data_IF_581295951183
#
_entry.id   IF_581295951183
#
_cell.length_a   1.000
_cell.length_b   1.000
_cell.length_c   1.000
_cell.angle_alpha   90.00
_cell.angle_beta   90.00
_cell.angle_gamma   90.00
#
_symmetry.space_group_name_H-M   'P 1'
#
loop_
_entity.id
_entity.type
_entity.pdbx_description
1 polymer ?
#
# COMPACT_ATOMS: atom_id res chain seq x y z
N UNK A 1 53.85 -21.64 70.35
CA UNK A 1 53.61 -20.98 69.30
C UNK A 1 54.06 -22.08 67.86
N UNK A 2 53.38 -22.20 67.20
CA UNK A 2 53.07 -22.65 65.67
C UNK A 2 51.71 -22.22 65.17
N UNK A 3 51.75 -21.31 64.53
CA UNK A 3 50.98 -20.86 63.29
C UNK A 3 50.78 -21.82 62.34
N UNK A 4 49.30 -21.72 61.92
CA UNK A 4 48.92 -22.91 61.23
C UNK A 4 48.72 -22.54 59.92
N UNK A 5 49.00 -21.90 58.80
CA UNK A 5 48.14 -21.51 57.68
C UNK A 5 47.48 -22.32 56.76
N UNK A 6 46.08 -22.08 56.74
CA UNK A 6 45.32 -23.32 55.93
C UNK A 6 45.35 -22.09 54.53
N UNK A 7 45.20 -22.36 53.71
CA UNK A 7 45.46 -22.02 51.97
C UNK A 7 44.44 -22.64 51.86
N UNK A 8 43.21 -21.72 51.84
CA UNK A 8 41.93 -22.36 50.81
C UNK A 8 42.36 -21.68 49.66
N UNK A 9 42.29 -22.96 48.97
CA UNK A 9 41.87 -23.19 47.11
C UNK A 9 40.89 -23.11 47.07
N UNK A 10 40.28 -21.86 46.19
CA UNK A 10 39.20 -21.52 45.37
C UNK A 10 39.29 -22.21 43.99
N UNK A 11 38.77 -23.03 43.66
CA UNK A 11 38.91 -24.05 42.78
C UNK A 11 37.45 -23.05 41.86
N UNK A 12 38.01 -22.16 40.71
CA UNK A 12 37.31 -21.83 39.90
C UNK A 12 36.49 -22.40 39.05
N UNK A 13 35.65 -23.10 38.87
CA UNK A 13 34.90 -24.01 37.97
C UNK A 13 34.41 -23.30 36.42
N UNK A 14 35.22 -22.94 35.99
CA UNK A 14 34.66 -22.46 34.69
C UNK A 14 34.00 -23.43 33.75
N UNK A 15 32.25 -23.17 33.66
CA UNK A 15 31.51 -23.58 33.01
C UNK A 15 31.63 -23.50 31.82
N UNK A 16 32.35 -24.11 31.10
CA UNK A 16 32.64 -24.75 29.50
C UNK A 16 30.82 -24.46 29.24
N UNK A 17 30.35 -23.35 28.57
CA UNK A 17 28.90 -23.79 27.96
C UNK A 17 28.92 -24.09 26.90
N UNK A 18 28.44 -25.66 26.80
CA UNK A 18 28.46 -26.84 26.18
C UNK A 18 27.34 -25.78 24.70
N UNK A 19 27.55 -25.58 24.07
CA UNK A 19 27.16 -25.24 22.49
C UNK A 19 26.50 -26.41 21.71
N UNK A 20 25.23 -26.39 22.33
CA UNK A 20 24.37 -27.48 21.62
C UNK A 20 24.16 -27.23 20.40
N UNK A 21 24.71 -27.46 18.95
CA UNK A 21 24.49 -27.02 18.22
C UNK A 21 22.74 -27.76 17.68
N UNK A 22 22.39 -26.51 17.75
CA UNK A 22 20.67 -26.12 17.22
C UNK A 22 20.59 -27.05 15.75
N UNK A 23 19.83 -27.94 15.76
CA UNK A 23 19.45 -28.27 13.56
C UNK A 23 17.93 -27.92 13.40
N UNK A 24 18.41 -26.97 12.86
CA UNK A 24 16.82 -26.35 12.34
C UNK A 24 16.66 -27.54 10.91
N UNK A 25 15.65 -28.51 10.99
CA UNK A 25 15.11 -29.02 9.67
C UNK A 25 14.80 -28.32 8.40
N UNK A 26 15.21 -27.14 8.13
CA UNK A 26 14.57 -26.34 7.22
C UNK A 26 15.82 -26.73 5.81
N UNK A 27 15.71 -27.08 4.78
CA UNK A 27 16.15 -26.95 3.28
C UNK A 27 15.67 -26.40 2.68
N UNK A 28 16.65 -24.98 2.34
CA UNK A 28 15.76 -24.14 1.45
C UNK A 28 15.76 -24.98 -0.45
N UNK A 29 14.79 -24.24 -0.51
CA UNK A 29 14.59 -25.13 -2.08
C UNK A 29 15.51 -24.36 -2.99
N UNK A 30 16.23 -25.21 -4.28
CA UNK A 30 17.22 -24.34 -4.87
C UNK A 30 16.75 -22.79 -5.58
N UNK A 31 16.03 -23.01 -5.53
CA UNK A 31 16.01 -20.99 -5.98
C UNK A 31 15.78 -20.11 -4.66
N UNK A 32 15.84 -20.55 -3.81
CA UNK A 32 16.12 -19.84 -2.54
C UNK A 32 17.43 -19.69 -2.32
N UNK A 33 18.11 -20.49 -2.34
CA UNK A 33 19.75 -20.89 -2.40
C UNK A 33 20.59 -19.25 -1.78
N UNK A 34 20.54 -18.91 -2.93
CA UNK A 34 21.10 -17.74 -3.53
C UNK A 34 20.23 -16.52 -2.58
N UNK A 35 19.47 -16.28 -1.84
CA UNK A 35 18.46 -15.37 -1.59
C UNK A 35 19.07 -15.93 -0.02
N UNK A 36 19.05 -17.02 0.37
CA UNK A 36 19.75 -16.92 2.04
C UNK A 36 21.05 -17.01 2.04
N UNK A 37 21.98 -16.69 0.75
CA UNK A 37 23.53 -16.63 0.92
C UNK A 37 23.33 -15.03 0.76
N UNK A 38 22.75 -14.48 0.70
CA UNK A 38 22.92 -12.79 0.04
C UNK A 38 23.46 -12.01 1.14
N UNK A 39 24.17 -11.11 0.82
CA UNK A 39 25.18 -10.00 1.65
C UNK A 39 24.22 -8.27 1.83
N UNK A 40 23.67 -8.49 0.59
CA UNK A 40 22.62 -6.79 0.34
C UNK A 40 22.01 -7.13 1.65
N UNK A 41 21.52 -5.61 1.58
CA UNK A 41 20.85 -5.21 2.89
C UNK A 41 19.61 -5.28 2.72
N UNK A 42 19.03 -4.89 1.11
CA UNK A 42 17.67 -4.81 0.60
C UNK A 42 17.79 -6.06 -0.33
N UNK A 43 16.10 -6.89 0.15
CA UNK A 43 15.93 -7.36 -1.16
C UNK A 43 14.54 -7.04 -2.15
N UNK A 44 14.48 -7.90 -3.49
CA UNK A 44 13.41 -7.59 -3.71
C UNK A 44 13.09 -9.39 -4.66
N UNK A 45 11.88 -9.92 -4.12
CA UNK A 45 11.81 -11.27 -4.40
C UNK A 45 9.83 -10.90 -5.11
N UNK A 46 10.23 -10.85 -6.73
CA UNK A 46 8.89 -11.24 -7.22
C UNK A 46 8.84 -12.87 -7.83
N UNK A 47 7.76 -13.46 -7.39
CA UNK A 47 7.41 -14.77 -7.50
C UNK A 47 6.15 -15.22 -7.55
N UNK A 48 5.94 -15.98 -8.13
CA UNK A 48 4.81 -16.92 -8.51
C UNK A 48 4.36 -17.21 -7.17
N UNK A 49 2.66 -17.38 -7.46
CA UNK A 49 1.65 -18.14 -6.91
C UNK A 49 2.52 -19.88 -6.29
N UNK A 50 2.96 -20.15 -5.11
CA UNK A 50 3.44 -21.81 -4.42
C UNK A 50 4.81 -21.48 -4.73
N UNK A 51 5.54 -20.26 -5.26
CA UNK A 51 6.85 -20.61 -5.17
C UNK A 51 7.46 -20.92 -3.95
N UNK A 52 7.14 -20.47 -2.47
CA UNK A 52 7.75 -20.99 -1.40
C UNK A 52 8.19 -19.43 -0.62
N UNK A 53 7.81 -18.42 -0.77
CA UNK A 53 7.90 -16.87 -0.98
C UNK A 53 8.42 -16.67 0.87
N UNK A 54 6.63 -17.41 1.46
CA UNK A 54 6.57 -16.90 2.68
C UNK A 54 7.38 -17.73 3.67
N UNK A 55 7.75 -19.03 3.21
CA UNK A 55 8.30 -20.45 3.88
C UNK A 55 9.94 -19.83 3.71
N UNK A 56 10.02 -19.31 3.17
CA UNK A 56 11.94 -18.56 2.72
C UNK A 56 12.19 -17.74 3.56
N UNK A 57 11.11 -16.71 3.53
CA UNK A 57 11.44 -15.50 4.40
C UNK A 57 11.13 -15.64 6.24
N UNK A 58 10.16 -16.42 6.31
CA UNK A 58 9.83 -17.17 7.38
C UNK A 58 11.29 -17.48 8.55
N UNK A 59 11.79 -18.73 7.80
CA UNK A 59 13.24 -19.05 8.10
C UNK A 59 14.12 -18.21 8.23
N UNK A 60 13.95 -16.97 7.06
CA UNK A 60 15.42 -16.24 6.82
C UNK A 60 15.09 -15.18 7.85
N UNK A 61 14.25 -14.93 8.66
CA UNK A 61 13.78 -14.07 9.84
C UNK A 61 14.29 -15.01 11.09
N UNK A 62 13.58 -16.28 11.15
CA UNK A 62 14.23 -16.75 12.32
C UNK A 62 15.73 -17.37 12.07
N UNK A 63 16.64 -17.28 11.42
CA UNK A 63 17.81 -17.52 11.23
C UNK A 63 18.31 -16.00 11.38
N UNK A 64 17.88 -14.77 11.16
CA UNK A 64 18.48 -13.43 11.73
C UNK A 64 18.41 -13.42 12.93
N UNK A 65 17.27 -13.92 13.70
CA UNK A 65 16.56 -13.55 15.35
C UNK A 65 17.94 -14.28 15.88
N UNK A 66 17.91 -15.50 15.56
CA UNK A 66 18.95 -16.57 16.25
C UNK A 66 20.41 -15.83 16.36
N UNK A 67 20.82 -15.38 15.43
CA UNK A 67 22.22 -15.25 15.00
C UNK A 67 22.63 -14.11 15.22
N UNK A 68 21.62 -12.90 15.85
CA UNK A 68 21.69 -11.43 16.08
C UNK A 68 22.64 -11.13 17.73
N UNK A 69 23.52 -10.43 17.14
CA UNK A 69 24.17 -9.99 18.81
C UNK A 69 24.07 -8.87 18.93
N UNK A 70 23.29 -8.41 18.52
CA UNK A 70 22.49 -7.18 18.89
C UNK A 70 21.98 -7.07 20.52
N UNK A 71 21.67 -6.09 21.23
CA UNK A 71 20.77 -6.30 22.14
C UNK A 71 19.36 -6.24 22.10
N UNK A 72 18.49 -6.91 22.61
CA UNK A 72 16.86 -7.15 22.36
C UNK A 72 17.01 -6.77 20.68
N UNK A 73 17.08 -7.71 19.66
CA UNK A 73 17.10 -7.45 18.38
C UNK A 73 15.17 -7.78 18.29
N UNK A 74 14.74 -7.05 17.47
CA UNK A 74 13.68 -7.09 16.61
C UNK A 74 13.30 -7.01 15.29
N UNK A 75 12.13 -8.06 15.09
CA UNK A 75 12.15 -8.92 13.64
C UNK A 75 11.01 -8.62 13.16
N UNK A 76 9.91 -8.32 11.77
CA UNK A 76 9.01 -7.86 11.29
C UNK A 76 8.58 -8.38 10.60
N UNK A 77 7.60 -9.56 10.54
CA UNK A 77 6.37 -9.61 8.97
C UNK A 77 4.98 -9.20 8.86
N UNK A 78 5.48 -8.39 8.09
CA UNK A 78 4.02 -7.57 7.50
C UNK A 78 3.45 -7.90 6.75
N UNK A 79 2.32 -7.66 6.51
CA UNK A 79 1.56 -8.18 5.30
C UNK A 79 0.56 -6.81 5.26
N UNK A 80 -0.71 -6.33 4.24
CA UNK A 80 -1.20 -5.45 3.83
C UNK A 80 -2.28 -4.98 5.25
N UNK A 81 -2.98 -6.33 5.38
CA UNK A 81 -3.93 -6.95 7.12
C UNK A 81 -2.75 -7.80 7.72
N UNK A 82 -3.52 -7.37 8.58
CA UNK A 82 -2.76 -8.42 10.03
C UNK A 82 -3.35 -9.82 9.89
N UNK A 83 -5.01 -9.86 9.47
CA UNK A 83 -5.54 -10.74 9.16
C UNK A 83 -4.76 -12.18 8.04
N UNK A 84 -4.00 -11.24 7.49
CA UNK A 84 -3.25 -12.20 6.08
C UNK A 84 -1.93 -12.72 7.19
N UNK A 85 -1.47 -12.32 7.62
CA UNK A 85 -0.01 -12.28 7.99
C UNK A 85 -0.55 -13.67 9.17
N UNK A 86 -1.55 -13.67 9.77
CA UNK A 86 -1.89 -14.71 10.70
C UNK A 86 -2.07 -15.79 10.10
N UNK A 87 -2.75 -15.56 8.97
CA UNK A 87 -3.18 -16.83 8.48
C UNK A 87 -2.36 -17.39 7.40
N UNK A 88 -1.23 -16.60 6.99
CA UNK A 88 -0.57 -17.01 6.07
C UNK A 88 0.77 -17.31 6.68
N UNK A 89 1.38 -16.16 7.18
CA UNK A 89 2.86 -16.56 8.08
C UNK A 89 2.74 -17.04 9.40
N UNK A 90 1.71 -16.67 10.25
CA UNK A 90 1.77 -17.48 11.66
C UNK A 90 2.21 -18.74 12.01
N UNK A 91 1.41 -20.07 10.97
CA UNK A 91 1.70 -21.27 11.50
C UNK A 91 2.98 -21.58 10.68
N UNK A 92 3.35 -20.84 9.95
CA UNK A 92 4.91 -21.37 9.30
C UNK A 92 5.94 -20.68 10.85
N UNK A 93 6.03 -19.49 11.20
CA UNK A 93 6.50 -19.10 12.35
C UNK A 93 6.42 -19.82 13.44
N UNK A 94 5.20 -20.60 14.02
CA UNK A 94 5.31 -20.99 15.08
C UNK A 94 6.20 -22.82 14.58
N UNK A 95 5.90 -23.34 13.73
CA UNK A 95 6.32 -24.40 13.39
C UNK A 95 8.12 -24.17 13.45
N UNK A 96 8.33 -23.32 12.78
CA UNK A 96 9.82 -22.54 12.34
C UNK A 96 10.86 -22.87 13.83
N UNK A 97 10.24 -21.96 14.73
CA UNK A 97 10.27 -21.73 15.76
C UNK A 97 10.40 -22.92 17.12
N UNK A 98 9.64 -24.05 17.01
CA UNK A 98 9.62 -25.19 17.81
C UNK A 98 10.86 -26.06 17.70
N UNK A 99 11.79 -26.26 17.19
CA UNK A 99 13.16 -26.36 17.46
C UNK A 99 13.83 -25.73 18.89
N UNK A 100 13.28 -24.44 18.92
CA UNK A 100 13.97 -23.57 19.54
C UNK A 100 13.50 -23.66 21.38
N UNK A 101 12.21 -23.82 21.28
CA UNK A 101 11.48 -23.91 22.29
C UNK A 101 12.30 -24.94 23.64
N UNK A 102 13.13 -25.63 23.42
CA UNK A 102 13.62 -26.74 24.73
C UNK A 102 14.81 -25.94 25.40
N UNK A 103 15.38 -24.30 23.94
CA UNK A 103 15.95 -23.50 25.11
C UNK A 103 15.65 -22.35 25.37
N UNK A 104 14.22 -22.54 25.51
CA UNK A 104 13.62 -21.28 26.24
C UNK A 104 12.99 -20.03 25.16
N UNK A 105 12.59 -20.62 23.82
CA UNK A 105 11.94 -19.60 22.97
C UNK A 105 10.61 -20.37 23.74
N UNK A 106 9.49 -18.50 23.69
CA UNK A 106 7.79 -18.54 23.45
C UNK A 106 7.53 -18.34 22.49
N UNK A 107 6.18 -18.44 22.74
CA UNK A 107 4.98 -18.29 21.82
C UNK A 107 3.87 -17.29 22.69
N UNK A 108 3.67 -15.76 21.96
CA UNK A 108 2.61 -15.15 22.52
C UNK A 108 1.40 -14.95 21.57
N UNK A 109 0.63 -15.92 21.67
CA UNK A 109 -0.51 -15.92 20.32
C UNK A 109 -1.44 -14.93 20.21
N UNK A 110 -1.75 -13.94 21.07
CA UNK A 110 -2.90 -12.71 20.91
C UNK A 110 -1.74 -11.39 20.44
N UNK A 111 -0.36 -11.29 20.64
CA UNK A 111 0.30 -10.44 20.10
C UNK A 111 1.15 -10.85 18.55
N UNK A 112 1.05 -12.12 18.17
CA UNK A 112 1.56 -12.67 17.21
C UNK A 112 3.03 -12.42 17.25
N UNK A 113 3.48 -12.94 18.55
CA UNK A 113 5.31 -12.82 18.75
C UNK A 113 5.81 -14.27 19.24
N UNK A 114 7.21 -14.29 19.05
CA UNK A 114 8.23 -15.70 19.41
C UNK A 114 9.31 -14.57 19.81
N UNK A 115 9.32 -15.02 21.38
CA UNK A 115 10.69 -14.75 21.80
C UNK A 115 11.85 -15.51 22.01
N UNK A 116 12.62 -15.13 21.65
CA UNK A 116 13.86 -16.22 21.24
C UNK A 116 14.88 -16.02 22.74
N UNK A 117 15.75 -17.15 23.15
CA UNK A 117 16.58 -17.11 24.35
C UNK A 117 17.77 -16.24 24.08
N UNK A 118 18.11 -15.18 23.13
CA UNK A 118 19.02 -14.37 22.82
C UNK A 118 18.32 -13.29 23.16
N UNK A 119 16.76 -12.92 23.40
CA UNK A 119 16.38 -11.88 23.55
C UNK A 119 15.62 -11.42 21.92
N UNK A 120 15.59 -11.89 21.08
CA UNK A 120 15.34 -11.76 20.13
C UNK A 120 13.64 -11.74 19.72
N UNK A 121 13.23 -10.64 18.90
CA UNK A 121 11.48 -11.21 18.68
C UNK A 121 11.50 -11.05 17.21
N UNK A 122 10.25 -11.79 16.98
CA UNK A 122 10.02 -12.04 15.61
C UNK A 122 8.55 -11.85 15.97
N UNK A 123 7.79 -10.81 14.92
CA UNK A 123 5.91 -10.06 15.28
C UNK A 123 5.89 -9.78 14.26
N UNK A 124 4.75 -10.43 14.18
CA UNK A 124 3.62 -10.05 13.05
C UNK A 124 3.42 -9.13 13.01
N UNK A 125 2.67 -7.90 11.91
CA UNK A 125 2.01 -6.86 11.69
C UNK A 125 1.39 -7.06 10.55
N UNK A 126 0.20 -6.11 10.52
CA UNK A 126 -0.91 -5.21 9.25
C UNK A 126 0.07 -3.99 8.90
N UNK A 127 0.05 -3.72 7.43
CA UNK A 127 0.19 -2.59 7.11
C UNK A 127 -1.02 -1.55 7.01
N UNK A 128 -2.13 -1.84 7.64
CA UNK A 128 -3.45 -1.51 7.72
C UNK A 128 -3.98 -0.53 9.11
N UNK A 129 -2.99 -0.69 9.81
CA UNK A 129 -2.76 0.04 10.98
C UNK A 129 -1.11 0.44 11.21
N UNK A 130 -0.88 1.53 10.47
CA UNK A 130 0.21 2.03 10.41
C UNK A 130 0.89 2.92 12.01
N UNK A 131 -0.04 3.07 13.02
CA UNK A 131 0.58 3.97 13.92
C UNK A 131 0.81 2.64 14.84
N UNK A 132 0.38 1.70 14.69
CA UNK A 132 0.75 0.55 15.69
C UNK A 132 2.81 -0.29 15.13
N UNK A 133 2.89 0.85 14.05
CA UNK A 133 4.11 0.36 13.87
C UNK A 133 5.11 1.96 13.97
N UNK A 134 4.67 3.01 14.50
CA UNK A 134 5.52 4.18 14.85
C UNK A 134 6.11 4.12 15.83
N UNK A 135 7.27 4.11 16.52
CA UNK A 135 7.83 4.31 17.63
C UNK A 135 8.71 2.62 18.03
N UNK A 136 8.70 1.93 16.74
CA UNK A 136 8.92 0.82 16.71
C UNK A 136 10.62 1.12 16.54
N UNK A 137 11.58 -0.34 16.51
CA UNK A 137 13.11 -0.35 15.88
C UNK A 137 12.94 -1.58 15.56
N UNK A 138 13.73 -1.67 14.35
CA UNK A 138 13.52 -3.00 13.50
C UNK A 138 14.86 -3.35 13.19
N UNK A 139 15.55 -4.32 13.49
CA UNK A 139 16.75 -5.12 12.96
C UNK A 139 16.83 -5.93 11.73
N UNK A 140 15.52 -6.24 11.20
CA UNK A 140 14.80 -6.71 9.76
C UNK A 140 13.55 -7.15 9.82
N UNK A 141 13.17 -6.66 8.31
CA UNK A 141 11.38 -7.14 8.18
C UNK A 141 11.27 -7.85 6.80
N UNK A 142 10.43 -8.20 6.65
CA UNK A 142 9.35 -8.99 5.63
C UNK A 142 8.40 -8.35 5.76
N UNK A 143 8.41 -7.42 3.98
CA UNK A 143 7.24 -7.46 3.55
C UNK A 143 6.27 -7.87 2.65
N UNK A 144 5.39 -8.78 2.83
CA UNK A 144 4.86 -9.50 1.43
C UNK A 144 3.41 -9.41 1.23
N UNK A 145 3.13 -9.45 -0.28
CA UNK A 145 2.32 -8.92 -0.96
C UNK A 145 2.52 -7.49 -0.96
N UNK A 146 3.75 -6.58 -0.81
CA UNK A 146 3.95 -5.05 -1.16
C UNK A 146 3.22 -4.67 -2.26
N UNK A 147 3.44 -5.03 -2.83
CA UNK A 147 2.16 -5.02 -4.20
C UNK A 147 0.65 -4.32 -4.12
N UNK A 148 0.29 -4.29 -3.13
CA UNK A 148 -0.80 -4.71 -2.38
C UNK A 148 -0.59 -3.56 -0.93
N UNK A 149 0.35 -2.90 -0.17
CA UNK A 149 0.94 -2.43 0.45
C UNK A 149 0.82 -0.63 0.01
N UNK A 150 0.11 0.28 1.01
CA UNK A 150 0.05 1.25 0.64
C UNK A 150 1.94 1.55 0.81
N UNK A 151 2.76 2.70 -0.08
CA UNK A 151 4.40 2.75 -0.85
C UNK A 151 4.33 3.55 0.80
N UNK A 152 3.79 4.66 1.77
CA UNK A 152 3.65 5.29 2.43
C UNK A 152 4.46 4.32 3.77
N UNK A 153 3.87 3.03 3.74
CA UNK A 153 4.14 1.99 5.18
C UNK A 153 6.10 2.53 5.49
N UNK A 154 6.50 2.00 3.80
CA UNK A 154 8.05 1.95 3.54
C UNK A 154 8.37 3.33 3.88
N UNK A 155 8.33 4.12 2.95
CA UNK A 155 9.13 4.99 3.33
C UNK A 155 9.13 6.14 4.41
N UNK A 156 7.66 5.98 5.04
CA UNK A 156 7.27 6.74 6.04
C UNK A 156 7.66 6.67 7.42
N UNK A 157 7.65 4.88 8.06
CA UNK A 157 7.44 3.80 8.95
C UNK A 157 8.83 3.48 9.04
N UNK A 158 8.53 1.94 7.81
CA UNK A 158 9.54 1.13 7.95
C UNK A 158 10.69 1.80 7.94
N UNK A 159 11.16 2.51 6.96
CA UNK A 159 12.47 2.91 6.60
C UNK A 159 12.83 3.78 7.81
N UNK A 160 12.53 4.63 7.84
CA UNK A 160 13.33 5.46 9.62
C UNK A 160 13.23 4.68 10.48
N UNK A 161 12.66 3.20 11.06
CA UNK A 161 12.93 2.03 11.87
C UNK A 161 13.61 1.21 11.82
N UNK A 162 13.63 1.39 10.72
CA UNK A 162 15.69 0.65 10.30
C UNK A 162 17.17 1.15 10.20
N UNK A 163 16.78 2.38 10.49
CA UNK A 163 18.09 3.68 10.27
C UNK A 163 18.55 3.36 11.44
N UNK A 164 18.33 3.34 12.77
CA UNK A 164 19.05 3.49 14.07
C UNK A 164 20.17 2.35 13.91
N UNK A 165 19.85 1.14 13.27
CA UNK A 165 20.17 0.03 13.63
C UNK A 165 20.77 -0.96 12.23
N UNK A 166 20.88 0.06 11.86
CA UNK A 166 20.92 -0.72 10.05
C UNK A 166 20.94 -1.88 9.51
N UNK A 167 18.85 -1.82 10.09
CA UNK A 167 18.32 -3.43 9.72
C UNK A 167 18.20 -3.62 7.99
N UNK A 168 17.96 -4.48 8.01
CA UNK A 168 17.48 -4.82 6.95
C UNK A 168 15.92 -5.33 6.34
N UNK A 169 15.88 -5.10 4.55
CA UNK A 169 14.13 -5.30 4.54
C UNK A 169 14.34 -6.40 3.17
N UNK A 170 13.04 -7.29 3.61
CA UNK A 170 12.87 -8.42 1.95
C UNK A 170 11.58 -7.62 1.95
N UNK A 171 11.40 -7.55 0.15
CA UNK A 171 9.80 -6.95 -0.57
C UNK A 171 9.76 -8.08 -1.17
N UNK A 172 8.64 -8.93 -0.75
CA UNK A 172 8.09 -10.09 -1.88
C UNK A 172 7.10 -10.14 -2.38
N UNK A 173 6.07 -10.75 -3.03
CA UNK A 173 4.79 -10.59 -3.75
C UNK A 173 4.74 -10.93 -5.14
N UNK A 174 3.55 -10.86 -5.43
CA UNK A 174 3.05 -11.29 -7.01
C UNK A 174 3.08 -9.92 -7.62
N UNK A 175 3.68 -9.42 -8.77
CA UNK A 175 2.96 -7.98 -9.48
C UNK A 175 1.91 -7.91 -9.40
N UNK A 176 1.28 -6.45 -9.44
CA UNK A 176 0.13 -5.71 -9.46
C UNK A 176 0.08 -4.82 -10.37
N UNK A 177 0.10 -4.72 -11.69
CA UNK A 177 0.95 -3.75 -12.49
C UNK A 177 1.96 -2.87 -12.18
N UNK A 178 2.36 -2.11 -12.88
CA UNK A 178 3.45 -0.87 -12.73
C UNK A 178 3.32 0.30 -11.28
N UNK A 179 3.34 -0.46 -10.22
CA UNK A 179 3.48 0.67 -9.04
C UNK A 179 4.69 0.70 -8.51
N UNK A 180 4.24 1.02 -6.97
CA UNK A 180 5.40 0.81 -6.17
C UNK A 180 6.73 -0.01 -5.92
N UNK A 181 5.87 -1.51 -6.08
CA UNK A 181 6.62 -2.65 -5.71
C UNK A 181 7.56 -3.14 -7.17
N UNK A 182 7.00 -2.67 -8.20
CA UNK A 182 7.73 -2.17 -9.54
C UNK A 182 8.74 -1.37 -9.66
N UNK A 183 8.68 -0.89 -9.19
CA UNK A 183 9.83 0.73 -9.04
C UNK A 183 10.76 -0.37 -8.17
N UNK A 184 10.14 -0.93 -6.73
CA UNK A 184 11.56 -1.44 -6.00
C UNK A 184 11.99 -3.15 -6.76
N UNK A 185 11.49 -3.35 -7.67
CA UNK A 185 12.00 -4.21 -8.41
C UNK A 185 13.31 -3.78 -9.42
N UNK A 186 12.58 -2.92 -10.23
CA UNK A 186 13.70 -1.85 -11.33
C UNK A 186 15.16 -1.13 -10.73
N UNK A 187 14.82 -1.48 -9.06
CA UNK A 187 15.89 -0.68 -8.19
C UNK A 187 16.35 -1.88 -7.79
N UNK A 188 15.89 -2.89 -7.24
CA UNK A 188 16.74 -3.80 -7.21
C UNK A 188 17.83 -4.58 -8.40
N UNK A 189 17.09 -4.55 -9.42
CA UNK A 189 18.25 -4.90 -10.46
C UNK A 189 19.36 -3.93 -10.83
N UNK A 190 19.54 -2.52 -10.23
CA UNK A 190 20.58 -1.86 -10.55
C UNK A 190 21.76 -1.14 -9.16
N UNK A 191 20.92 -1.28 -8.22
CA UNK A 191 21.79 -1.18 -7.06
C UNK A 191 22.46 -2.25 -6.11
N UNK A 192 23.62 -2.16 -6.35
CA UNK A 192 24.77 -3.23 -5.26
C UNK A 192 24.21 -3.60 -4.43
N UNK A 193 23.07 -2.80 -3.49
CA UNK A 193 22.59 -2.85 -2.22
C UNK A 193 21.61 -3.51 -2.15
N UNK A 194 21.40 -3.89 -3.23
CA UNK A 194 19.61 -4.61 -3.59
C UNK A 194 20.16 -5.99 -3.91
N UNK A 195 19.97 -7.31 -3.01
CA UNK A 195 19.45 -8.27 -4.21
C UNK A 195 18.19 -8.56 -5.05
N UNK A 196 18.06 -9.19 -5.81
CA UNK A 196 16.49 -9.25 -6.89
C UNK A 196 16.97 -10.69 -7.32
N UNK A 197 15.70 -11.03 -7.33
CA UNK A 197 15.10 -12.70 -7.53
C UNK A 197 13.75 -12.37 -8.65
N UNK A 198 13.62 -12.99 -9.73
CA UNK A 198 12.01 -13.28 -9.80
C UNK A 198 11.94 -14.47 -9.86
N UNK A 199 11.12 -15.33 -10.02
CA UNK A 199 10.69 -17.02 -9.99
C UNK A 199 9.55 -16.74 -10.93
N UNK A 200 9.46 -16.94 -12.03
CA UNK A 200 8.48 -17.38 -12.74
C UNK A 200 7.99 -18.83 -13.01
N UNK A 201 6.79 -19.28 -13.09
CA UNK A 201 6.57 -20.65 -12.83
C UNK A 201 6.81 -21.79 -14.05
N UNK A 202 6.89 -21.03 -15.29
CA UNK A 202 7.03 -21.35 -16.76
C UNK A 202 8.98 -22.26 -16.43
N UNK A 203 9.70 -21.61 -15.51
CA UNK A 203 10.92 -21.62 -15.03
C UNK A 203 11.79 -22.25 -13.85
N UNK A 204 10.58 -22.04 -12.96
CA UNK A 204 10.70 -22.87 -11.87
C UNK A 204 10.82 -24.44 -11.36
N UNK A 205 10.14 -25.03 -12.81
CA UNK A 205 9.66 -26.38 -12.15
C UNK A 205 8.97 -26.92 -11.10
N UNK A 206 8.80 -25.93 -10.24
CA UNK A 206 7.62 -26.34 -8.84
C UNK A 206 5.86 -26.64 -8.98
N UNK A 207 5.88 -26.18 -10.23
CA UNK A 207 4.27 -26.55 -10.30
C UNK A 207 4.39 -27.04 -12.16
N UNK A 208 3.79 -28.48 -12.11
CA UNK A 208 3.80 -29.70 -12.75
C UNK A 208 2.88 -28.69 -14.42
N UNK A 209 3.83 -29.26 -15.18
CA UNK A 209 3.29 -28.48 -16.81
C UNK A 209 1.75 -29.10 -16.97
N UNK A 210 1.20 -30.12 -16.91
CA UNK A 210 0.39 -30.12 -16.73
C UNK A 210 -0.60 -29.74 -16.00
N UNK A 211 -0.50 -29.10 -14.76
CA UNK A 211 -1.20 -27.93 -14.26
C UNK A 211 -1.28 -26.53 -14.50
N UNK A 212 -0.45 -26.31 -15.04
CA UNK A 212 0.00 -24.72 -15.65
C UNK A 212 -0.51 -24.79 -16.77
N UNK A 213 -0.85 -26.00 -17.62
CA UNK A 213 -1.97 -26.08 -18.76
C UNK A 213 -3.20 -25.64 -18.44
N UNK A 214 -3.53 -26.87 -17.52
CA UNK A 214 -5.10 -26.13 -16.56
C UNK A 214 -5.37 -24.60 -16.64
N UNK A 215 -4.41 -24.11 -15.50
CA UNK A 215 -4.22 -22.52 -15.33
C UNK A 215 -4.14 -21.89 -16.54
N UNK A 216 -4.01 -22.08 -17.67
CA UNK A 216 -3.55 -21.41 -18.74
C UNK A 216 -5.46 -21.16 -19.41
N UNK A 217 -5.96 -22.44 -19.11
CA UNK A 217 -7.35 -22.40 -19.46
C UNK A 217 -8.60 -21.57 -18.97
N UNK A 218 -8.05 -21.63 -17.14
CA UNK A 218 -9.23 -21.54 -16.24
C UNK A 218 -9.32 -19.99 -16.12
N UNK A 219 -7.95 -19.12 -16.33
CA UNK A 219 -7.81 -17.88 -16.25
C UNK A 219 -7.60 -17.53 -17.34
N UNK A 220 -7.68 -15.89 -17.80
CA UNK A 220 -7.65 -14.75 -18.58
C UNK A 220 -5.87 -15.02 -18.91
N UNK A 221 -5.61 -14.29 -19.75
CA UNK A 221 -4.33 -14.27 -20.39
C UNK A 221 -3.44 -13.51 -19.13
N UNK A 222 -3.99 -12.43 -19.39
CA UNK A 222 -3.57 -11.32 -18.07
C UNK A 222 -3.40 -12.09 -17.00
N UNK A 223 -4.59 -12.83 -16.20
CA UNK A 223 -4.27 -13.23 -14.89
C UNK A 223 -3.46 -13.98 -14.91
N UNK A 224 -2.91 -15.08 -16.04
CA UNK A 224 -1.35 -16.24 -16.24
C UNK A 224 -0.46 -15.63 -15.86
N UNK A 225 -0.60 -14.45 -16.87
CA UNK A 225 0.85 -13.66 -16.91
C UNK A 225 1.07 -13.00 -15.63
N UNK A 226 0.35 -12.63 -14.65
CA UNK A 226 0.56 -11.82 -13.29
C UNK A 226 0.69 -13.13 -12.20
N UNK A 227 0.09 -13.75 -12.48
CA UNK A 227 -0.10 -14.68 -11.21
C UNK A 227 0.91 -15.62 -11.62
N UNK A 228 1.48 -15.81 -12.35
CA UNK A 228 2.47 -17.17 -13.05
C UNK A 228 3.76 -16.46 -13.83
N UNK A 229 3.13 -15.97 -14.10
CA UNK A 229 4.72 -15.53 -15.37
C UNK A 229 5.37 -14.14 -14.59
N UNK A 230 4.84 -13.82 -13.29
CA UNK A 230 5.37 -12.54 -12.67
C UNK A 230 5.30 -11.54 -13.60
N UNK A 231 4.37 -10.96 -14.98
CA UNK A 231 4.20 -9.86 -15.66
C UNK A 231 3.71 -8.68 -14.50
N UNK A 232 4.45 -7.62 -14.87
CA UNK A 232 4.24 -6.59 -14.39
C UNK A 232 3.56 -5.57 -15.19
N UNK A 233 3.46 -5.81 -16.39
CA UNK A 233 2.32 -5.54 -17.94
C UNK A 233 0.84 -6.02 -17.49
N UNK A 234 0.96 -6.99 -16.90
CA UNK A 234 -0.48 -7.30 -16.56
C UNK A 234 -2.02 -6.77 -16.51
N UNK A 235 -2.81 -6.46 -17.33
CA UNK A 235 -3.80 -5.72 -16.00
C UNK A 235 -4.49 -6.04 -15.11
N UNK A 236 -4.64 -5.53 -13.92
CA UNK A 236 -4.80 -5.85 -12.67
C UNK A 236 -6.15 -6.12 -13.15
N UNK A 237 -6.52 -7.67 -12.37
CA UNK A 237 -7.66 -8.21 -12.29
C UNK A 237 -8.97 -7.52 -11.12
N UNK A 238 -9.88 -7.00 -12.32
CA UNK A 238 -10.86 -6.79 -11.36
C UNK A 238 -10.70 -4.80 -11.44
N UNK A 239 -9.52 -4.39 -11.59
CA UNK A 239 -9.51 -2.50 -11.64
C UNK A 239 -10.58 -2.10 -12.80
N UNK A 240 -11.03 -1.04 -11.88
CA UNK A 240 -11.98 0.01 -12.64
C UNK A 240 -11.63 0.47 -13.30
N UNK A 241 -10.08 0.91 -13.23
CA UNK A 241 -9.72 2.27 -13.96
C UNK A 241 -8.61 1.98 -14.53
N UNK A 242 -7.63 0.80 -14.41
CA UNK A 242 -6.12 0.59 -14.84
C UNK A 242 -5.84 0.40 -16.30
N UNK A 243 -7.26 0.20 -16.84
CA UNK A 243 -6.62 0.03 -18.47
C UNK A 243 -6.70 1.46 -19.13
N UNK A 244 -7.77 2.19 -18.39
CA UNK A 244 -8.06 3.76 -18.84
C UNK A 244 -6.81 4.42 -18.69
N UNK A 245 -6.12 4.56 -17.02
CA UNK A 245 -5.00 5.15 -16.83
C UNK A 245 -3.91 4.33 -17.31
N UNK A 246 -3.37 3.46 -17.80
CA UNK A 246 -2.45 3.23 -19.08
C UNK A 246 -2.59 3.30 -20.30
N UNK A 247 -4.14 3.56 -20.76
CA UNK A 247 -4.11 4.43 -22.34
C UNK A 247 -3.87 5.85 -21.50
N UNK A 248 -4.18 6.66 -20.78
CA UNK A 248 -3.65 7.98 -20.78
C UNK A 248 -1.73 8.63 -20.35
N UNK A 249 -1.76 7.25 -19.96
CA UNK A 249 -0.14 7.08 -19.76
C UNK A 249 0.88 7.06 -21.30
N UNK A 250 0.11 5.94 -22.04
CA UNK A 250 0.67 5.70 -23.74
C UNK A 250 0.03 7.07 -24.58
N UNK A 251 -0.77 7.84 -24.46
CA UNK A 251 -0.85 8.65 -25.08
C UNK A 251 -0.39 10.32 -24.74
N UNK A 252 0.14 10.08 -23.29
CA UNK A 252 0.91 10.87 -22.45
C UNK A 252 0.17 11.86 -22.26
N UNK A 253 -1.40 11.20 -21.21
CA UNK A 253 -1.98 12.86 -20.51
C UNK A 253 -1.39 12.48 -19.14
N UNK A 254 -0.59 11.07 -19.26
CA UNK A 254 0.04 11.68 -17.76
C UNK A 254 1.84 12.45 -17.77
N UNK A 255 1.70 13.39 -17.37
CA UNK A 255 2.65 13.80 -17.98
C UNK A 255 3.12 15.78 -16.75
N UNK A 256 3.83 16.39 -16.85
CA UNK A 256 3.76 17.84 -16.04
C UNK A 256 2.38 18.60 -17.01
N UNK A 257 1.59 18.83 -15.69
CA UNK A 257 0.04 20.10 -16.43
C UNK A 257 0.40 20.73 -15.06
N UNK A 258 1.00 22.32 -15.70
CA UNK A 258 1.07 23.43 -14.74
C UNK A 258 -0.62 23.60 -14.81
N UNK A 259 -0.27 24.54 -13.51
CA UNK A 259 -1.71 25.50 -13.16
C UNK A 259 -1.82 26.70 -13.84
N UNK A 260 -3.14 26.69 -14.73
CA UNK A 260 -3.16 27.86 -15.66
C UNK A 260 -4.43 28.75 -14.57
N UNK A 261 -3.48 30.20 -14.50
CA UNK A 261 -3.88 31.33 -13.62
C UNK A 261 -5.46 31.59 -13.98
N UNK A 262 -5.19 31.45 -15.11
CA UNK A 262 -6.90 32.13 -16.45
C UNK A 262 -8.27 30.82 -15.84
N UNK A 263 -7.44 30.24 -14.88
CA UNK A 263 -8.91 29.25 -14.67
C UNK A 263 -8.91 28.63 -13.24
N UNK A 264 -10.01 28.70 -12.28
CA UNK A 264 -10.23 28.52 -11.31
C UNK A 264 -10.12 26.74 -10.82
N UNK A 265 -9.64 26.87 -10.13
CA UNK A 265 -9.58 25.24 -9.32
C UNK A 265 -10.73 24.41 -8.55
N UNK A 266 -11.22 23.52 -9.00
CA UNK A 266 -11.92 22.99 -8.21
C UNK A 266 -11.15 21.72 -7.31
N UNK A 267 -11.82 21.57 -6.04
CA UNK A 267 -11.43 20.60 -5.06
C UNK A 267 -12.51 19.93 -5.24
N UNK A 268 -12.27 18.03 -4.84
CA UNK A 268 -13.10 16.82 -4.09
C UNK A 268 -12.20 16.36 -3.51
N UNK A 269 -12.88 15.94 -2.14
CA UNK A 269 -12.51 15.51 -1.12
C UNK A 269 -13.00 14.16 -1.17
N UNK A 270 -12.67 12.94 -0.05
CA UNK A 270 -13.09 11.91 0.79
C UNK A 270 -12.74 12.25 2.39
N UNK A 271 -13.54 12.37 2.74
CA UNK A 271 -13.24 12.79 4.37
C UNK A 271 -13.25 11.55 5.17
N UNK A 272 -12.34 11.29 5.33
CA UNK A 272 -11.74 10.03 6.46
C UNK A 272 -11.59 10.75 7.69
N UNK A 273 -12.36 10.45 9.27
CA UNK A 273 -11.62 10.31 10.49
C UNK A 273 -10.81 9.79 10.71
N UNK A 274 -10.96 8.73 10.72
CA UNK A 274 -9.68 7.55 11.12
C UNK A 274 -8.53 7.42 10.06
N UNK A 275 -9.27 7.07 9.15
CA UNK A 275 -8.19 6.89 7.41
C UNK A 275 -8.14 8.26 6.61
N UNK A 276 -7.45 8.24 6.28
CA UNK A 276 -6.78 9.24 5.34
C UNK A 276 -8.08 10.02 4.53
N UNK A 277 -8.07 11.37 4.54
CA UNK A 277 -8.64 12.41 3.84
C UNK A 277 -7.95 12.86 2.62
N UNK A 278 -8.77 12.31 1.21
CA UNK A 278 -7.86 12.32 -0.32
C UNK A 278 -8.56 13.46 -0.73
N UNK A 279 -7.58 14.62 -1.71
CA UNK A 279 -8.38 15.79 -2.01
C UNK A 279 -7.65 15.76 -3.18
N UNK A 280 -8.36 16.05 -4.70
CA UNK A 280 -8.14 15.70 -5.61
C UNK A 280 -8.25 17.84 -6.19
N UNK A 281 -7.42 18.03 -6.69
CA UNK A 281 -7.32 19.61 -7.45
C UNK A 281 -7.27 19.77 -9.24
N UNK A 282 -8.44 20.23 -9.78
CA UNK A 282 -9.07 19.70 -10.83
C UNK A 282 -9.40 21.16 -11.65
N UNK A 283 -8.84 21.44 -12.69
CA UNK A 283 -9.35 22.99 -13.72
C UNK A 283 -9.69 22.17 -15.17
N UNK A 284 -11.29 22.71 -15.22
CA UNK A 284 -11.66 22.53 -16.18
C UNK A 284 -11.39 23.56 -17.56
N UNK A 285 -10.83 23.40 -18.68
CA UNK A 285 -10.26 24.10 -19.37
C UNK A 285 -10.82 23.82 -20.79
N UNK A 286 -12.24 23.97 -21.39
CA UNK A 286 -12.66 23.97 -22.57
C UNK A 286 -13.32 22.66 -22.49
N UNK A 287 -12.52 21.33 -23.25
CA UNK A 287 -13.31 20.22 -23.13
C UNK A 287 -11.96 18.75 -22.53
N UNK A 288 -11.03 19.75 -21.63
CA UNK A 288 -10.38 18.80 -20.68
C UNK A 288 -10.15 19.38 -19.35
N UNK A 289 -10.25 17.88 -18.48
CA UNK A 289 -9.88 18.26 -17.40
C UNK A 289 -8.47 17.94 -16.91
N UNK A 290 -7.61 19.38 -16.34
CA UNK A 290 -6.57 19.02 -15.39
C UNK A 290 -6.47 18.75 -14.46
N UNK A 291 -5.79 17.60 -13.76
CA UNK A 291 -5.52 17.05 -12.64
C UNK A 291 -4.28 17.75 -12.25
N UNK A 292 -4.29 19.23 -11.81
CA UNK A 292 -3.49 19.46 -11.38
C UNK A 292 -2.39 19.63 -10.31
N UNK A 293 -3.08 18.94 -9.01
CA UNK A 293 -2.71 18.56 -7.57
C UNK A 293 -3.10 17.27 -7.05
N UNK A 294 -2.46 16.87 -6.15
CA UNK A 294 -3.35 15.70 -5.37
C UNK A 294 -2.60 16.05 -3.97
N UNK A 295 -3.61 15.63 -2.84
CA UNK A 295 -2.89 15.73 -1.37
C UNK A 295 -3.34 14.86 -0.42
N UNK A 296 -3.01 13.97 0.27
CA UNK A 296 -3.67 13.10 0.89
C UNK A 296 -2.61 13.45 2.40
N UNK A 297 -3.66 13.09 3.78
CA UNK A 297 -2.92 12.87 4.98
C UNK A 297 -3.94 12.37 5.94
N UNK A 298 -3.59 11.68 6.66
CA UNK A 298 -4.22 10.67 7.97
C UNK A 298 -4.05 11.46 9.72
N UNK A 299 -5.22 10.75 10.24
CA UNK A 299 -4.79 11.29 11.84
C UNK A 299 -4.47 12.84 11.58
N UNK A 300 -5.03 13.94 10.98
CA UNK A 300 -5.27 15.49 11.43
C UNK A 300 -6.70 15.40 11.36
N UNK A 301 -6.69 17.22 11.85
CA UNK A 301 -7.86 17.98 12.44
C UNK A 301 -8.39 18.74 10.73
N UNK A 302 -9.64 18.90 10.89
CA UNK A 302 -9.99 19.78 9.07
C UNK A 302 -8.96 20.82 9.14
N UNK A 303 -8.59 21.84 10.39
CA UNK A 303 -7.93 22.78 10.05
C UNK A 303 -6.44 22.90 9.71
N UNK A 304 -6.27 21.37 9.64
CA UNK A 304 -4.47 20.89 8.81
C UNK A 304 -5.01 20.96 7.25
N UNK A 305 -6.19 20.84 6.92
CA UNK A 305 -6.19 20.62 5.32
C UNK A 305 -6.57 22.41 5.02
N UNK A 306 -7.23 22.84 5.65
CA UNK A 306 -7.74 24.52 5.39
C UNK A 306 -6.52 25.52 5.18
N UNK A 307 -5.67 24.72 6.05
CA UNK A 307 -3.82 25.81 6.05
C UNK A 307 -3.20 24.95 4.49
N UNK A 308 -3.60 23.21 4.14
CA UNK A 308 -2.69 23.20 3.47
C UNK A 308 -3.48 23.65 2.09
N UNK A 309 -4.55 23.96 1.87
CA UNK A 309 -4.88 24.81 0.61
C UNK A 309 -4.74 26.04 0.70
N UNK A 310 -4.72 26.53 1.53
CA UNK A 310 -4.43 28.17 1.64
C UNK A 310 -2.69 28.61 1.46
N UNK A 311 -2.06 27.53 1.56
CA UNK A 311 -0.59 27.59 1.10
C UNK A 311 -0.25 26.51 -0.26
N UNK A 312 -1.18 26.94 -1.11
CA UNK A 312 -1.30 26.51 -2.80
C UNK A 312 -1.51 27.71 -3.33
N UNK A 313 -0.79 27.99 -4.34
CA UNK A 313 -0.65 29.23 -5.40
C UNK A 313 -2.26 29.23 -5.83
N UNK A 314 -3.39 28.93 -5.89
CA UNK A 314 -4.56 28.28 -6.87
C UNK A 314 -5.73 29.20 -6.08
N UNK A 315 -6.43 30.08 -7.16
CA UNK A 315 -7.60 30.62 -6.89
C UNK A 315 -8.50 29.45 -7.36
N UNK A 316 -9.26 29.50 -6.19
CA UNK A 316 -10.71 28.49 -6.21
C UNK A 316 -11.78 28.59 -6.35
N UNK A 317 -12.44 27.82 -7.42
CA UNK A 317 -14.17 27.90 -7.99
C UNK A 317 -14.80 27.45 -6.71
N UNK A 318 -14.96 26.15 -6.37
CA UNK A 318 -15.37 25.47 -4.91
C UNK A 318 -14.61 24.16 -4.27
N UNK A 319 -15.30 23.84 -3.06
CA UNK A 319 -14.89 22.53 -2.79
C UNK A 319 -16.12 21.14 -2.74
N UNK A 320 -15.81 20.43 -3.26
CA UNK A 320 -16.65 19.06 -3.49
C UNK A 320 -16.35 18.37 -2.36
N UNK A 321 -17.29 18.21 -1.20
CA UNK A 321 -17.50 17.45 -0.36
C UNK A 321 -18.32 16.28 -0.31
N UNK A 322 -18.08 15.15 0.07
CA UNK A 322 -19.15 14.31 0.59
C UNK A 322 -20.64 14.36 0.87
N UNK A 323 -21.14 14.03 0.58
CA UNK A 323 -22.80 14.16 0.99
C UNK A 323 -23.05 14.11 2.60
N UNK A 324 -22.18 12.92 3.08
CA UNK A 324 -22.64 12.85 4.89
C UNK A 324 -21.62 13.78 5.30
N UNK A 325 -21.02 14.73 5.03
CA UNK A 325 -20.36 16.21 5.06
C UNK A 325 -21.20 16.87 6.01
N UNK A 326 -22.32 16.46 5.28
CA UNK A 326 -23.71 17.77 6.28
C UNK A 326 -23.94 17.11 7.86
N UNK A 327 -23.86 15.87 8.30
CA UNK A 327 -24.15 14.92 9.28
C UNK A 327 -23.66 15.30 10.34
N UNK A 328 -24.19 15.61 11.56
CA UNK A 328 -24.02 16.28 12.57
C UNK A 328 -22.96 15.66 13.62
N UNK A 329 -21.36 15.52 13.83
CA UNK A 329 -21.31 14.91 14.92
C UNK A 329 -21.67 14.77 16.49
N UNK A 330 -21.72 13.72 17.09
CA UNK A 330 -22.49 13.83 18.61
C UNK A 330 -21.86 14.44 19.16
N UNK A 331 -19.93 14.80 19.35
CA UNK A 331 -19.31 15.56 20.23
C UNK A 331 -19.36 16.80 20.09
N UNK A 332 -19.23 17.16 18.87
CA UNK A 332 -19.49 18.27 18.45
C UNK A 332 -20.42 19.60 18.40
N UNK A 333 -21.79 18.81 18.39
CA UNK A 333 -22.85 19.23 17.64
C UNK A 333 -22.78 19.72 16.36
N UNK A 334 -21.88 19.94 15.72
CA UNK A 334 -21.50 20.53 14.49
C UNK A 334 -21.03 19.23 13.18
N UNK A 335 -21.47 20.35 11.49
CA UNK A 335 -21.52 19.34 10.67
C UNK A 335 -19.92 19.34 9.88
N UNK A 336 -19.38 18.56 9.65
CA UNK A 336 -17.90 18.91 9.09
C UNK A 336 -18.12 20.03 7.92
N UNK A 337 -19.02 20.30 7.56
CA UNK A 337 -19.15 21.37 6.15
C UNK A 337 -19.27 22.49 7.08
N UNK A 338 -20.36 22.46 7.98
CA UNK A 338 -19.76 23.90 9.21
C UNK A 338 -18.97 24.44 9.34
N UNK A 339 -17.77 23.52 9.97
CA UNK A 339 -16.32 23.06 10.29
C UNK A 339 -15.64 23.98 9.58
N UNK A 340 -15.44 23.14 8.33
CA UNK A 340 -14.89 23.43 7.06
C UNK A 340 -15.33 25.63 6.72
N UNK A 341 -16.75 25.60 6.12
CA UNK A 341 -16.78 27.02 6.39
C UNK A 341 -16.42 27.71 7.09
N UNK A 342 -16.48 27.40 8.67
CA UNK A 342 -16.16 28.26 9.65
C UNK A 342 -14.10 28.18 9.42
N UNK A 343 -13.81 27.62 9.14
CA UNK A 343 -12.14 27.09 8.54
C UNK A 343 -12.18 28.51 6.93
N UNK A 344 -12.68 28.88 7.23
CA UNK A 344 -12.19 29.93 5.92
C UNK A 344 -12.58 29.39 4.62
N UNK A 345 -12.83 28.08 4.22
CA UNK A 345 -13.35 27.59 3.08
C UNK A 345 -14.86 28.23 2.14
N UNK A 346 -14.63 28.79 1.02
CA UNK A 346 -15.80 29.11 0.58
C UNK A 346 -16.24 28.41 -0.95
N UNK A 347 -17.67 28.48 -1.26
CA UNK A 347 -18.04 27.44 -2.41
C UNK A 347 -17.97 26.47 -2.05
N UNK A 348 -17.77 25.66 -0.68
CA UNK A 348 -18.46 24.22 -0.46
C UNK A 348 -19.50 23.63 -0.93
N UNK A 349 -19.59 22.45 -1.99
CA UNK A 349 -21.07 22.19 -2.65
C UNK A 349 -20.83 20.10 -1.70
N UNK A 350 -22.28 19.71 -1.73
CA UNK A 350 -22.26 18.44 -1.28
C UNK A 350 -21.76 17.62 -3.15
N UNK A 351 -21.05 16.41 -3.25
CA UNK A 351 -21.30 15.57 -3.49
C UNK A 351 -22.78 15.44 -4.10
N UNK A 352 -23.16 14.87 -5.14
CA UNK A 352 -24.47 14.43 -5.30
C UNK A 352 -24.79 13.01 -4.75
N UNK A 353 -25.87 12.43 -4.28
CA UNK A 353 -25.73 11.24 -3.54
C UNK A 353 -25.80 9.83 -5.40
N UNK A 354 -25.22 8.94 -5.06
CA UNK A 354 -25.12 7.97 -6.38
C UNK A 354 -24.93 6.56 -5.70
N UNK A 355 -25.02 5.93 -6.85
CA UNK A 355 -24.25 4.22 -6.27
C UNK A 355 -23.39 4.30 -6.66
N UNK A 356 -22.15 3.87 -6.39
CA UNK A 356 -20.46 3.46 -6.36
C UNK A 356 -20.37 3.05 -7.81
N UNK A 357 -21.08 2.14 -8.24
CA UNK A 357 -21.13 1.99 -9.86
C UNK A 357 -21.67 2.78 -10.28
N UNK A 358 -22.21 3.99 -10.52
CA UNK A 358 -22.58 5.20 -10.97
C UNK A 358 -21.60 6.28 -11.30
N UNK A 359 -20.88 6.22 -10.18
CA UNK A 359 -19.47 7.21 -9.88
C UNK A 359 -18.53 6.39 -10.83
N UNK A 360 -18.32 5.14 -10.49
CA UNK A 360 -17.53 4.41 -10.99
C UNK A 360 -17.32 4.48 -12.69
N UNK A 361 -18.78 4.57 -13.03
CA UNK A 361 -18.68 5.08 -14.74
C UNK A 361 -18.69 6.64 -15.14
N UNK A 362 -19.25 7.10 -14.36
CA UNK A 362 -18.62 8.63 -14.69
C UNK A 362 -17.00 8.87 -14.16
N UNK A 363 -16.53 8.51 -13.64
CA UNK A 363 -15.07 8.17 -13.56
C UNK A 363 -14.49 7.79 -15.13
N UNK A 364 -14.87 6.89 -15.31
CA UNK A 364 -14.56 5.99 -16.50
C UNK A 364 -14.65 6.80 -18.00
N UNK A 365 -15.94 7.20 -18.27
CA UNK A 365 -16.44 8.65 -18.80
C UNK A 365 -15.48 9.79 -18.73
N UNK A 366 -14.48 10.07 -18.32
CA UNK A 366 -13.71 11.31 -17.43
C UNK A 366 -12.56 11.24 -18.03
N UNK A 367 -12.25 10.13 -17.39
CA UNK A 367 -10.46 9.62 -17.74
C UNK A 367 -10.13 9.91 -19.42
N UNK A 368 -10.61 9.09 -20.05
CA UNK A 368 -10.38 9.59 -21.58
C UNK A 368 -10.28 11.74 -21.70
N UNK A 369 -10.90 12.44 -20.91
CA UNK A 369 -10.21 13.60 -21.11
C UNK A 369 -9.82 14.34 -19.88
N UNK A 370 -9.23 13.60 -19.07
CA UNK A 370 -8.62 14.23 -18.25
C UNK A 370 -6.94 14.16 -18.32
N UNK A 371 -5.99 14.88 -18.37
CA UNK A 371 -4.58 14.71 -17.82
C UNK A 371 -4.11 14.99 -16.50
N UNK A 372 -3.35 14.38 -16.42
CA UNK A 372 -3.10 14.03 -15.00
C UNK A 372 -1.29 14.67 -15.10
N UNK A 373 -1.19 15.75 -13.69
CA UNK A 373 0.30 16.18 -13.38
C UNK A 373 0.97 14.75 -12.73
N UNK A 374 1.81 14.40 -13.17
CA UNK A 374 2.63 13.13 -13.26
C UNK A 374 3.45 13.09 -11.75
N UNK A 375 4.15 14.10 -11.45
CA UNK A 375 4.64 14.59 -10.72
C UNK A 375 3.47 14.69 -8.75
N UNK A 376 3.39 15.79 -9.10
CA UNK A 376 1.74 16.23 -7.75
C UNK A 376 0.69 15.09 -7.57
N UNK A 377 0.46 14.19 -8.63
CA UNK A 377 -0.23 13.42 -8.88
C UNK A 377 -0.35 12.20 -8.02
N UNK A 378 1.26 11.71 -8.45
CA UNK A 378 1.11 10.26 -8.60
C UNK A 378 0.74 9.23 -7.63
N UNK A 379 0.90 9.59 -6.23
CA UNK A 379 -0.29 8.70 -5.57
C UNK A 379 -1.43 8.74 -5.77
N UNK A 380 -2.13 9.72 -6.30
CA UNK A 380 -3.73 9.34 -6.81
C UNK A 380 -3.24 8.70 -7.89
N UNK A 381 -2.69 8.99 -9.08
CA UNK A 381 -2.31 8.05 -10.05
C UNK A 381 -2.14 6.25 -9.81
N UNK A 382 -1.65 5.95 -8.71
CA UNK A 382 -1.64 4.55 -9.02
C UNK A 382 -2.34 4.07 -7.72
N UNK A 383 -3.28 4.73 -7.27
CA UNK A 383 -4.70 4.66 -6.24
C UNK A 383 -5.65 4.27 -7.75
N UNK A 384 -5.65 5.18 -8.36
CA UNK A 384 -6.85 5.17 -9.44
C UNK A 384 -6.28 3.95 -10.49
N UNK A 385 -5.13 3.46 -10.53
CA UNK A 385 -4.38 2.24 -11.46
C UNK A 385 -4.75 1.08 -11.15
N UNK A 386 -4.84 1.09 -9.20
CA UNK A 386 -4.93 -0.01 -8.67
C UNK A 386 -6.46 -0.01 -8.19
N UNK A 387 -7.30 0.32 -7.87
CA UNK A 387 -8.66 0.56 -7.51
C UNK A 387 -9.33 -0.54 -8.14
N UNK A 388 -9.65 -1.64 -7.35
CA UNK A 388 -10.46 -2.58 -7.90
C UNK A 388 -11.25 -3.02 -6.97
N UNK A 389 -12.45 -4.24 -7.70
CA UNK A 389 -13.17 -4.71 -7.25
C UNK A 389 -13.08 -6.01 -6.52
N UNK A 390 -13.40 -6.34 -5.20
CA UNK A 390 -12.84 -7.32 -4.52
C UNK A 390 -13.25 -8.85 -5.10
N UNK A 391 -12.18 -9.46 -4.96
CA UNK A 391 -12.19 -11.15 -5.21
C UNK A 391 -12.28 -12.32 -4.33
N UNK A 392 -13.62 -12.92 -4.73
CA UNK A 392 -14.17 -13.60 -4.21
C UNK A 392 -12.79 -15.13 -4.31
N UNK A 393 -11.94 -15.58 -3.57
CA UNK A 393 -11.39 -16.50 -4.13
C UNK A 393 -11.82 -17.98 -3.95
N UNK A 394 -13.03 -18.30 -3.27
CA UNK A 394 -13.73 -19.35 -2.97
C UNK A 394 -14.58 -19.58 -3.96
N UNK A 395 -15.11 -18.64 -4.66
CA UNK A 395 -15.83 -19.08 -6.04
C UNK A 395 -15.53 -18.13 -7.28
N UNK A 396 -13.85 -17.49 -7.13
CA UNK A 396 -13.46 -17.09 -8.29
C UNK A 396 -14.34 -16.22 -9.46
N UNK A 397 -15.43 -15.25 -8.61
CA UNK A 397 -15.96 -14.31 -9.00
C UNK A 397 -15.60 -13.11 -8.58
N UNK A 398 -15.75 -11.88 -8.99
CA UNK A 398 -15.40 -10.63 -8.36
C UNK A 398 -16.53 -10.12 -8.26
N UNK A 399 -16.52 -9.64 -6.30
CA UNK A 399 -17.50 -8.87 -6.26
C UNK A 399 -18.28 -7.34 -6.72
N UNK A 400 -19.24 -7.08 -6.23
CA UNK A 400 -19.79 -6.12 -6.62
C UNK A 400 -19.24 -4.94 -6.38
N UNK A 401 -18.19 -5.35 -5.19
CA UNK A 401 -17.69 -3.77 -4.37
C UNK A 401 -16.34 -3.88 -4.35
N UNK A 402 -16.24 -2.82 -4.12
CA UNK A 402 -14.78 -2.42 -4.63
C UNK A 402 -13.99 -2.86 -2.89
N UNK A 403 -12.79 -3.27 -3.29
CA UNK A 403 -12.18 -3.36 -2.43
C UNK A 403 -11.64 -2.43 -0.97
N UNK A 404 -11.89 -2.01 -0.05
CA UNK A 404 -11.36 -1.08 1.10
C UNK A 404 -10.19 -1.05 0.99
N UNK A 405 -9.24 -0.32 0.87
CA UNK A 405 -7.80 -0.36 1.11
C UNK A 405 -7.80 0.97 0.81
N UNK A 406 -6.10 1.28 0.35
CA UNK A 406 -5.73 2.57 0.30
C UNK A 406 -5.92 3.37 -0.96
N UNK A 407 -6.54 2.45 -1.28
CA UNK A 407 -6.70 2.82 -3.13
C UNK A 407 -8.38 3.54 -2.84
N UNK A 408 -8.79 3.23 -1.97
CA UNK A 408 -10.31 3.95 -1.81
C UNK A 408 -10.41 5.74 -2.00
N UNK A 409 -9.62 5.92 -0.89
CA UNK A 409 -9.96 7.48 -0.66
C UNK A 409 -9.95 8.38 -2.01
N UNK A 410 -8.61 8.22 -2.65
CA UNK A 410 -8.59 8.31 -3.83
C UNK A 410 -9.50 8.42 -5.03
N UNK A 411 -9.34 7.20 -5.08
CA UNK A 411 -10.91 6.80 -6.26
C UNK A 411 -12.15 7.68 -5.53
N UNK A 412 -12.93 7.25 -4.35
CA UNK A 412 -13.99 8.15 -4.05
C UNK A 412 -13.89 9.52 -3.77
N UNK A 413 -12.96 10.38 -3.81
CA UNK A 413 -12.47 11.83 -4.07
C UNK A 413 -12.85 11.99 -5.55
N UNK A 414 -12.80 11.08 -6.33
CA UNK A 414 -12.50 11.33 -7.70
C UNK A 414 -13.53 11.11 -7.96
N UNK A 415 -14.48 10.17 -7.74
CA UNK A 415 -16.14 9.74 -8.10
C UNK A 415 -16.82 10.79 -7.80
N UNK A 416 -16.35 11.85 -6.62
CA UNK A 416 -17.12 13.17 -6.37
C UNK A 416 -16.94 14.32 -7.37
N UNK A 417 -15.64 14.15 -7.74
CA UNK A 417 -15.16 14.90 -8.91
C UNK A 417 -15.84 14.41 -10.16
N UNK A 418 -15.96 13.85 -10.67
CA UNK A 418 -16.59 13.25 -11.90
C UNK A 418 -17.92 13.38 -12.14
N UNK A 419 -18.81 13.06 -11.49
CA UNK A 419 -20.24 13.22 -10.60
C UNK A 419 -20.58 14.69 -10.57
N UNK A 420 -19.94 15.82 -10.26
CA UNK A 420 -19.82 16.79 -9.58
C UNK A 420 -19.72 17.58 -11.14
N UNK A 421 -18.48 17.32 -11.98
CA UNK A 421 -18.19 17.95 -12.97
C UNK A 421 -19.59 17.55 -14.06
N UNK A 422 -19.85 16.64 -14.56
CA UNK A 422 -20.93 16.76 -15.27
C UNK A 422 -22.58 17.33 -15.18
N UNK A 423 -22.73 17.51 -13.64
CA UNK A 423 -23.99 18.36 -13.49
C UNK A 423 -23.47 19.73 -13.81
N UNK A 424 -22.14 20.30 -14.17
CA UNK A 424 -22.19 21.86 -14.27
C UNK A 424 -21.94 22.04 -15.70
N UNK A 425 -21.35 20.80 -16.20
CA UNK A 425 -21.52 20.77 -17.93
C UNK A 425 -23.01 20.84 -18.60
N UNK A 426 -23.56 19.87 -17.72
CA UNK A 426 -25.07 19.88 -18.30
C UNK A 426 -25.63 21.36 -18.43
N UNK A 427 -25.53 21.96 -16.85
CA UNK A 427 -26.15 23.13 -16.55
C UNK A 427 -26.08 24.61 -16.97
N UNK A 428 -25.29 24.40 -17.91
CA UNK A 428 -24.46 25.50 -18.86
C UNK A 428 -25.45 25.75 -20.54
N UNK A 429 -26.47 24.87 -20.96
CA UNK A 429 -27.29 24.97 -21.82
C UNK A 429 -27.59 26.53 -21.70
N UNK A 430 -27.78 27.06 -23.01
CA UNK A 430 -28.12 28.44 -23.47
C UNK A 430 -29.31 28.41 -23.44
N UNK A 431 -30.00 28.20 -21.86
CA UNK A 431 -31.85 28.84 -22.38
C UNK A 431 -31.63 30.77 -22.17
N UNK A 432 -30.85 31.34 -22.84
CA UNK A 432 -31.42 33.00 -23.09
C UNK A 432 -32.13 32.63 -24.40
N UNK A 433 -33.64 32.85 -23.89
CA UNK A 433 -34.50 33.22 -24.70
C UNK A 433 -33.82 34.42 -25.41
N UNK A 434 -33.61 34.36 -26.58
CA UNK A 434 -33.25 35.19 -27.68
C UNK A 434 -35.12 35.64 -28.05
N UNK A 435 -35.15 36.70 -27.39
CA UNK A 435 -36.39 37.79 -27.63
C UNK A 435 -36.37 38.05 -28.98
N UNK A 436 -36.97 37.65 -29.98
CA UNK A 436 -36.58 38.71 -31.44
C UNK A 436 -37.66 39.49 -30.92
N UNK A 437 -37.18 40.87 -31.37
CA UNK A 437 -38.60 42.38 -31.56
C UNK A 437 -39.51 41.73 -32.62
N UNK A 438 -40.65 41.55 -32.11
CA UNK A 438 -42.25 41.87 -33.18
C UNK A 438 -41.94 43.10 -33.82
N UNK A 439 -41.28 43.33 -34.77
CA UNK A 439 -41.43 43.91 -35.71
C UNK A 439 -43.15 43.81 -36.79
N UNK A 440 -43.97 44.50 -36.21
CA UNK A 440 -45.20 44.88 -37.10
C UNK A 440 -44.84 44.93 -38.16
N UNK A 441 -45.67 44.21 -39.64
CA UNK A 441 -45.72 44.35 -40.99
C UNK A 441 -46.66 45.41 -40.49
N UNK A 442 -46.84 46.82 -41.49
CA UNK A 442 -48.23 47.57 -41.78
C UNK A 442 -48.29 47.12 -43.42
#
# INVERSE_FOLDING_TARGET
>A
MSESMSESMSETMGETRRVLPLAIRYQPRPQFKAFHARRERFACIVAHRRAGKTVACVHDLQRAALRSKKERPRFAYLSPFLRQSKQIAWDYLRAAMMPTRFLGASVHETELRVDYPNGAQVRLFGADNPDALRGIYLDGVVLDEYADMDPRVWSEIIRPALADRQGWAVFIGTPRGRNAFFELWRRAQSEPEWFALMLKASETGLIAPAELALARRDLSAAQYAQEFECSFDAAVVGAYYGTLMREAEAQGRIAGVPYDPAALVWTAWDLGIRDATAIWFAQVVGREIRIIDYYEAAGVDLGHYARALAAKPYAYAGHIVPHDAQAKELGTGKSRLEVLSHLGLKGITLAPVHRIEDGINAVRMMIPRAWFDAGKCARGIDALSLYRAEHDDKHAVLRPHPVHDWTSHAADAFRYLAMSLDRQSGGSGFHRRIAYPQHGVV
#
